data_IF_768360208887
#
_entry.id   IF_768360208887
#
_cell.length_a   1.000
_cell.length_b   1.000
_cell.length_c   1.000
_cell.angle_alpha   90.00
_cell.angle_beta   90.00
_cell.angle_gamma   90.00
#
_symmetry.space_group_name_H-M   'P 1'
#
loop_
_entity.id
_entity.type
_entity.pdbx_description
1 polymer ?
#
# COMPACT_ATOMS: atom_id res chain seq x y z
N UNK A 1 -6.81 4.53 -11.93
CA UNK A 1 -6.94 3.32 -11.20
C UNK A 1 -7.94 3.76 -10.12
N UNK A 2 -8.67 3.31 -9.79
CA UNK A 2 -9.84 3.64 -8.87
C UNK A 2 -9.13 3.15 -7.28
N UNK A 3 -9.81 3.86 -6.29
CA UNK A 3 -9.12 3.52 -5.00
C UNK A 3 -8.76 1.78 -4.32
N UNK A 4 -9.78 1.10 -5.12
CA UNK A 4 -9.29 -0.83 -4.91
C UNK A 4 -8.36 -1.01 -6.16
N UNK A 5 -8.10 -0.50 -7.16
CA UNK A 5 -6.86 -0.95 -7.73
C UNK A 5 -5.60 -0.73 -7.56
N UNK A 6 -5.64 0.57 -6.70
CA UNK A 6 -4.57 1.34 -6.14
C UNK A 6 -4.06 0.05 -5.25
N UNK A 7 -5.37 -0.08 -4.23
CA UNK A 7 -5.02 -1.13 -3.17
C UNK A 7 -4.64 -2.19 -3.66
N UNK A 8 -4.62 -2.70 -4.61
CA UNK A 8 -4.65 -4.10 -4.96
C UNK A 8 -3.35 -4.06 -5.82
N UNK A 9 -2.58 -3.03 -6.37
CA UNK A 9 -1.82 -3.02 -6.93
C UNK A 9 -0.50 -3.10 -5.71
N UNK A 10 -0.37 -2.53 -4.95
CA UNK A 10 0.04 -1.84 -3.79
C UNK A 10 0.48 -3.91 -2.89
N UNK A 11 -0.92 -4.29 -2.90
CA UNK A 11 -1.05 -5.44 -2.45
C UNK A 11 0.03 -6.77 -2.95
N UNK A 12 0.24 -6.15 -4.15
CA UNK A 12 0.32 -7.44 -5.29
C UNK A 12 1.88 -7.20 -4.89
N UNK A 13 2.84 -5.95 -4.77
CA UNK A 13 3.72 -5.42 -4.75
C UNK A 13 4.38 -6.20 -3.35
N UNK A 14 3.71 -5.97 -2.53
CA UNK A 14 4.10 -6.59 -0.70
C UNK A 14 4.02 -8.15 -1.32
N UNK A 15 3.18 -8.28 -1.71
CA UNK A 15 3.64 -10.26 -1.83
C UNK A 15 4.77 -10.28 -2.79
N UNK A 16 4.98 -9.58 -3.84
CA UNK A 16 6.08 -9.99 -4.81
C UNK A 16 7.29 -9.50 -3.83
N UNK A 17 7.55 -8.51 -2.87
CA UNK A 17 8.27 -8.61 -1.72
C UNK A 17 8.71 -9.30 -1.17
N UNK A 18 7.54 -9.82 -0.46
CA UNK A 18 7.64 -10.96 0.51
C UNK A 18 8.26 -12.21 -0.04
N UNK A 19 7.99 -12.67 -1.23
CA UNK A 19 8.43 -13.97 -1.83
C UNK A 19 10.10 -13.90 -2.06
N UNK A 20 10.38 -11.75 -2.41
CA UNK A 20 11.74 -12.31 -2.46
C UNK A 20 12.43 -12.35 -1.10
N UNK A 21 11.89 -11.89 0.12
CA UNK A 21 12.90 -12.20 1.54
C UNK A 21 12.33 -13.46 1.74
N UNK A 22 11.58 -14.22 1.36
CA UNK A 22 11.30 -15.42 1.64
C UNK A 22 12.99 -16.22 0.86
N UNK A 23 13.13 -16.12 -0.64
CA UNK A 23 14.24 -16.57 -1.18
C UNK A 23 15.49 -16.02 -0.96
N UNK A 24 15.59 -15.53 -0.18
CA UNK A 24 17.14 -14.60 0.27
C UNK A 24 17.92 -15.74 1.15
N UNK A 25 18.79 -15.62 0.81
CA UNK A 25 19.46 -17.17 1.26
C UNK A 25 20.77 -16.56 2.83
N UNK A 26 20.42 -15.02 3.15
CA UNK A 26 21.13 -14.35 3.73
C UNK A 26 20.58 -13.87 5.15
N UNK A 27 19.27 -14.54 4.95
CA UNK A 27 18.87 -13.98 6.40
C UNK A 27 18.08 -15.17 7.11
N UNK A 28 18.64 -15.45 8.40
CA UNK A 28 17.45 -16.53 9.21
C UNK A 28 16.34 -16.02 9.08
N UNK A 29 15.43 -17.16 9.99
CA UNK A 29 13.93 -17.45 10.10
C UNK A 29 13.70 -16.01 10.59
N UNK A 30 14.04 -15.45 11.38
CA UNK A 30 13.37 -14.54 12.74
C UNK A 30 13.93 -13.19 11.66
N UNK A 31 14.80 -12.72 10.74
CA UNK A 31 15.27 -11.57 10.14
C UNK A 31 14.24 -11.28 8.92
N UNK A 32 14.02 -12.79 8.56
CA UNK A 32 12.43 -12.81 7.67
C UNK A 32 11.19 -12.49 8.12
N UNK A 33 11.51 -12.99 9.06
CA UNK A 33 9.78 -12.56 9.49
C UNK A 33 9.32 -11.08 10.01
N UNK A 34 10.52 -10.64 10.57
CA UNK A 34 10.85 -9.44 11.03
C UNK A 34 10.66 -8.49 9.91
N UNK A 35 10.82 -9.04 8.45
CA UNK A 35 11.03 -8.15 7.32
C UNK A 35 9.53 -8.35 6.83
N UNK A 36 9.04 -9.10 6.96
CA UNK A 36 7.47 -9.38 6.41
C UNK A 36 6.55 -8.64 7.38
N UNK A 37 6.81 -8.80 8.54
CA UNK A 37 6.31 -7.57 9.55
C UNK A 37 5.82 -6.57 9.01
N UNK A 38 7.27 -5.85 8.71
CA UNK A 38 7.85 -4.66 8.26
C UNK A 38 7.11 -4.41 6.92
N UNK A 39 6.63 -5.46 6.00
CA UNK A 39 6.21 -5.02 4.78
C UNK A 39 4.18 -5.05 5.42
N UNK A 40 3.80 -5.86 6.27
CA UNK A 40 2.71 -5.69 6.36
C UNK A 40 2.13 -4.23 7.33
N UNK A 41 2.91 -3.51 7.42
CA UNK A 41 2.82 -2.34 8.36
C UNK A 41 3.13 -1.30 7.37
N UNK A 42 4.01 -1.72 6.45
CA UNK A 42 3.92 -0.44 5.27
C UNK A 42 2.40 -0.54 4.37
N UNK A 43 2.20 -1.81 4.32
CA UNK A 43 0.81 -2.16 3.22
C UNK A 43 -0.45 -1.86 3.90
N UNK A 44 -0.44 -1.63 5.29
CA UNK A 44 -1.43 -1.02 6.03
C UNK A 44 -1.45 0.54 6.15
N UNK A 45 -0.37 1.30 6.27
CA UNK A 45 -0.24 2.56 5.92
C UNK A 45 -0.49 3.34 5.01
N UNK A 46 -0.04 2.24 3.47
CA UNK A 46 -0.06 3.20 2.41
C UNK A 46 -1.54 2.94 1.67
N UNK A 47 -2.35 1.78 2.27
CA UNK A 47 -3.85 2.10 2.28
C UNK A 47 -4.41 2.82 2.97
N UNK A 48 -3.98 3.31 3.61
CA UNK A 48 -4.43 4.14 4.52
C UNK A 48 -4.58 5.83 3.98
N UNK A 49 -3.21 5.61 3.31
CA UNK A 49 -2.70 7.25 2.72
C UNK A 49 -3.48 6.80 1.49
N UNK A 50 -3.88 6.26 0.76
CA UNK A 50 -4.65 6.20 -0.76
C UNK A 50 -5.82 6.63 -0.55
N UNK A 51 -6.82 5.72 0.38
CA UNK A 51 -7.96 6.34 0.75
C UNK A 51 -8.36 7.53 1.52
N UNK A 52 -7.39 8.08 1.73
CA UNK A 52 -7.47 9.48 2.45
C UNK A 52 -7.19 10.45 1.40
N UNK A 53 -6.63 10.56 0.45
CA UNK A 53 -5.97 10.91 -0.93
C UNK A 53 -7.31 11.07 -2.19
N UNK A 54 -7.47 9.78 -1.90
CA UNK A 54 -8.53 9.66 -3.10
C UNK A 54 -10.31 10.39 -2.34
N UNK A 55 -10.60 10.82 -0.88
CA UNK A 55 -11.68 11.20 -0.72
C UNK A 55 -11.30 12.87 -0.80
N UNK A 56 -9.98 13.27 -0.47
CA UNK A 56 -9.53 14.49 -0.58
C UNK A 56 -9.99 15.01 -2.35
N UNK A 57 -8.91 13.95 -3.01
CA UNK A 57 -9.47 14.52 -4.45
C UNK A 57 -11.00 14.39 -4.61
N UNK A 58 -11.86 13.89 -4.29
CA UNK A 58 -13.33 14.39 -4.31
C UNK A 58 -13.93 15.07 -3.93
N UNK A 59 -13.60 15.80 -2.78
CA UNK A 59 -13.92 16.54 -2.02
C UNK A 59 -13.38 18.36 -2.78
N UNK A 60 -12.20 17.82 -3.39
CA UNK A 60 -11.35 19.39 -4.12
C UNK A 60 -12.45 19.58 -4.94
N UNK A 61 -12.77 18.02 -6.12
CA UNK A 61 -13.43 18.29 -7.58
C UNK A 61 -14.90 18.28 -7.34
N UNK A 62 -15.01 18.19 -6.23
CA UNK A 62 -17.37 18.74 -5.20
C UNK A 62 -17.08 20.11 -5.13
N UNK A 63 -16.02 20.54 -4.77
CA UNK A 63 -15.78 22.08 -4.56
C UNK A 63 -15.31 23.25 -5.80
N UNK A 64 -14.40 22.45 -6.96
CA UNK A 64 -14.34 23.42 -7.88
C UNK A 64 -15.63 23.46 -8.73
N UNK A 65 -16.51 21.98 -8.27
CA UNK A 65 -17.90 22.31 -9.39
C UNK A 65 -19.02 23.58 -8.73
N UNK A 66 -18.71 23.67 -7.32
CA UNK A 66 -19.55 24.50 -6.90
C UNK A 66 -19.41 26.08 -6.61
N UNK A 67 -18.37 26.01 -7.41
CA UNK A 67 -17.69 27.64 -7.45
C UNK A 67 -17.48 28.07 -9.03
N UNK A 68 -18.04 27.14 -9.95
CA UNK A 68 -17.65 27.48 -11.85
C UNK A 68 -19.63 27.22 -12.09
#
# INVERSE_FOLDING_TARGET
MTTEEKINFDKNCKELASNIVDNTDNYNQIQKDILKFILEIYHENRKSSIIKCDKQAKMIEKLMKENN
#
